data_IF_344145247203
#
_entry.id   IF_344145247203
#
_cell.length_a   1.000
_cell.length_b   1.000
_cell.length_c   1.000
_cell.angle_alpha   90.00
_cell.angle_beta   90.00
_cell.angle_gamma   90.00
#
_symmetry.space_group_name_H-M   'P 1'
#
loop_
_entity.id
_entity.type
_entity.pdbx_description
1 polymer ?
#
# COMPACT_ATOMS: atom_id res chain seq x y z
N UNK A 1 5.22 -6.39 -2.03
CA UNK A 1 4.17 -6.86 -2.60
C UNK A 1 2.54 -7.22 -2.05
N UNK A 2 1.60 -6.32 -1.84
CA UNK A 2 0.77 -6.36 -1.40
C UNK A 2 -0.81 -6.78 -1.72
N UNK A 3 0.11 -7.82 -2.62
CA UNK A 3 -1.35 -8.62 -3.47
C UNK A 3 -2.54 -9.28 -2.13
N UNK A 4 -1.82 -9.75 -1.25
CA UNK A 4 -2.86 -10.94 -0.46
C UNK A 4 -3.12 -10.08 0.67
N UNK A 5 -3.15 -9.02 0.83
CA UNK A 5 -3.59 -8.08 1.69
C UNK A 5 -4.29 -6.84 0.62
N UNK A 6 -4.71 -6.81 -0.25
CA UNK A 6 -5.15 -6.53 -1.26
C UNK A 6 -6.97 -6.86 -1.53
N UNK A 7 -6.52 -8.41 -1.73
CA UNK A 7 -7.22 -9.57 -1.75
C UNK A 7 -8.41 -10.02 -0.32
N UNK A 8 -7.59 -9.85 0.96
CA UNK A 8 -7.73 -9.86 2.47
C UNK A 8 -9.05 -8.59 2.49
N UNK A 9 -8.21 -7.42 1.96
CA UNK A 9 -9.41 -6.15 2.29
C UNK A 9 -10.67 -6.44 1.43
N UNK A 10 -10.53 -6.79 0.23
CA UNK A 10 -11.68 -6.99 -0.56
C UNK A 10 -12.84 -8.13 -0.72
N UNK A 11 -12.04 -8.87 -0.34
CA UNK A 11 -12.69 -10.42 0.57
C UNK A 11 -13.31 -9.54 2.26
N UNK A 12 -12.78 -8.89 2.83
CA UNK A 12 -13.82 -8.71 3.75
C UNK A 12 -14.93 -7.36 3.53
N UNK A 13 -15.16 -6.81 2.47
CA UNK A 13 -16.21 -5.94 1.74
C UNK A 13 -15.93 -4.59 1.26
N UNK A 14 -14.13 -4.67 1.84
CA UNK A 14 -13.65 -2.68 0.99
C UNK A 14 -13.90 -2.40 0.21
N UNK A 15 -14.38 -1.35 -0.58
CA UNK A 15 -13.95 -1.05 -1.91
C UNK A 15 -12.32 -0.62 -1.84
N UNK A 16 -12.05 -1.54 -3.17
CA UNK A 16 -10.85 -1.25 -3.12
C UNK A 16 -10.10 -0.74 -4.58
N UNK A 17 -9.36 0.22 -4.35
CA UNK A 17 -8.95 1.02 -5.73
C UNK A 17 -7.22 1.49 -5.46
N UNK A 18 -6.47 1.07 -6.63
CA UNK A 18 -4.76 1.02 -6.86
C UNK A 18 -5.02 2.05 -7.86
N UNK A 19 -4.10 2.70 -7.42
CA UNK A 19 -3.42 3.30 -8.36
C UNK A 19 -2.12 2.49 -8.89
N UNK A 20 -1.66 2.62 -10.29
CA UNK A 20 -0.29 2.45 -10.53
C UNK A 20 -0.18 2.97 -11.57
N UNK A 21 1.19 3.35 -11.84
CA UNK A 21 1.43 3.72 -13.36
C UNK A 21 1.95 2.79 -14.32
N UNK A 22 1.52 3.16 -15.39
CA UNK A 22 2.12 1.91 -16.59
C UNK A 22 1.52 0.64 -16.39
N UNK A 23 0.24 0.66 -16.04
CA UNK A 23 -0.17 -0.98 -15.72
C UNK A 23 -1.17 -1.41 -17.13
N UNK A 24 -0.77 -1.72 -17.84
CA UNK A 24 -1.47 -2.16 -19.65
C UNK A 24 -2.25 -3.59 -19.39
N UNK A 25 -2.17 -4.09 -18.12
CA UNK A 25 -2.79 -5.43 -17.84
C UNK A 25 -3.85 -5.23 -16.52
N UNK A 26 -4.79 -4.64 -16.51
CA UNK A 26 -5.23 -4.87 -15.25
C UNK A 26 -6.15 -5.83 -14.76
N UNK A 27 -5.94 -7.10 -15.27
CA UNK A 27 -6.69 -8.36 -15.05
C UNK A 27 -5.90 -9.11 -13.91
N UNK A 28 -4.64 -8.80 -13.28
CA UNK A 28 -4.52 -9.23 -12.29
C UNK A 28 -4.80 -8.25 -10.85
N UNK A 29 -5.08 -7.22 -10.97
CA UNK A 29 -5.55 -5.95 -10.03
C UNK A 29 -6.98 -6.39 -10.01
N UNK A 30 -7.83 -6.85 -10.77
CA UNK A 30 -9.01 -7.47 -11.05
C UNK A 30 -9.09 -8.88 -10.37
N UNK A 31 -8.42 -10.19 -10.91
CA UNK A 31 -8.07 -11.15 -9.90
C UNK A 31 -8.27 -10.84 -8.05
N UNK A 32 -6.98 -10.14 -7.72
CA UNK A 32 -7.30 -9.32 -6.43
C UNK A 32 -8.56 -8.55 -5.77
N UNK A 33 -9.78 -8.40 -7.01
CA UNK A 33 -11.02 -7.30 -6.02
C UNK A 33 -10.27 -5.91 -6.32
N UNK A 34 -9.70 -5.72 -7.10
CA UNK A 34 -8.99 -4.27 -6.96
C UNK A 34 -9.67 -3.60 -8.08
N UNK A 35 -10.11 -2.65 -7.81
CA UNK A 35 -10.63 -1.27 -9.08
C UNK A 35 -9.04 -0.46 -9.65
N UNK A 36 -8.88 -0.12 -10.49
CA UNK A 36 -8.03 0.72 -10.70
C UNK A 36 -8.46 2.31 -11.45
N UNK A 37 -7.55 3.00 -10.36
CA UNK A 37 -8.58 4.35 -10.42
C UNK A 37 -7.25 5.39 -11.77
N UNK A 38 -7.83 5.74 -12.32
CA UNK A 38 -6.75 6.85 -13.43
C UNK A 38 -6.78 8.10 -12.55
N UNK A 39 -7.27 8.36 -11.75
CA UNK A 39 -6.56 10.09 -11.04
C UNK A 39 -5.10 10.06 -10.61
N UNK A 40 -5.19 11.24 -10.78
CA UNK A 40 -3.53 11.67 -9.97
C UNK A 40 -4.31 11.50 -8.51
N UNK A 41 -2.22 10.85 -8.27
CA UNK A 41 -2.34 10.29 -6.90
C UNK A 41 -2.88 11.23 -5.97
N UNK A 42 -2.33 12.44 -5.70
CA UNK A 42 -3.02 13.97 -5.22
C UNK A 42 -4.59 13.72 -5.37
N UNK A 43 -5.03 13.81 -6.37
CA UNK A 43 -6.59 13.86 -6.27
C UNK A 43 -7.06 12.58 -5.42
N UNK A 44 -6.38 11.21 -5.40
CA UNK A 44 -6.78 10.23 -5.03
C UNK A 44 -6.91 10.46 -2.87
N UNK A 45 -5.70 11.00 -2.84
CA UNK A 45 -5.22 10.86 -1.30
C UNK A 45 -6.31 12.70 -1.26
N UNK A 46 -6.63 13.17 -1.82
CA UNK A 46 -7.34 14.56 -1.44
C UNK A 46 -8.75 13.82 -1.15
N UNK A 47 -9.35 13.18 -1.71
CA UNK A 47 -10.52 12.73 -1.79
C UNK A 47 -10.98 10.91 -0.46
N UNK A 48 -9.95 11.17 0.00
CA UNK A 48 -10.21 9.99 0.95
C UNK A 48 -11.29 9.93 1.69
N UNK A 49 -11.94 9.10 1.75
CA UNK A 49 -13.20 9.51 2.88
C UNK A 49 -12.54 9.31 4.37
N UNK A 50 -12.84 9.28 5.74
CA UNK A 50 -12.63 9.44 6.64
C UNK A 50 -13.31 7.89 7.21
N UNK A 51 -12.20 7.44 7.86
CA UNK A 51 -12.11 5.87 8.12
C UNK A 51 -11.22 4.99 7.11
N UNK A 52 -10.56 5.52 5.97
CA UNK A 52 -10.47 5.06 4.89
C UNK A 52 -9.05 4.28 5.20
N UNK A 53 -8.47 3.21 4.27
CA UNK A 53 -6.79 2.91 4.85
C UNK A 53 -6.31 3.19 3.67
N UNK A 54 -4.89 3.36 3.14
CA UNK A 54 -4.39 3.76 2.45
C UNK A 54 -3.01 3.10 3.12
N UNK A 55 -2.64 2.27 1.70
CA UNK A 55 -1.55 1.56 1.71
C UNK A 55 -0.42 2.22 0.78
N UNK A 56 0.79 2.64 0.74
CA UNK A 56 1.51 2.61 -0.36
C UNK A 56 2.81 2.29 -0.45
N UNK A 57 3.73 2.19 -1.43
CA UNK A 57 4.93 2.01 -1.14
C UNK A 57 6.43 2.43 -0.94
N UNK A 58 6.79 1.50 0.42
CA UNK A 58 8.08 1.88 0.57
C UNK A 58 8.98 2.92 -0.25
N UNK A 59 9.15 1.87 -1.22
CA UNK A 59 10.20 2.86 -2.73
C UNK A 59 9.72 4.10 -3.27
N UNK A 60 8.44 4.21 -3.58
CA UNK A 60 7.95 5.82 -3.60
C UNK A 60 7.88 6.40 -2.33
N UNK A 61 7.67 6.18 -1.10
CA UNK A 61 7.91 7.23 0.08
C UNK A 61 9.55 7.93 -0.17
N UNK A 62 10.29 6.96 -0.77
CA UNK A 62 12.26 6.77 -0.38
C UNK A 62 12.28 8.42 -1.77
N UNK A 63 11.11 7.54 -2.82
CA UNK A 63 11.96 8.11 -4.23
C UNK A 63 11.04 9.98 -4.30
N UNK A 64 9.73 9.84 -4.09
CA UNK A 64 9.14 10.98 -4.48
C UNK A 64 9.15 12.14 -3.22
N UNK A 65 9.63 13.05 -3.04
CA UNK A 65 9.57 13.69 -1.96
C UNK A 65 8.30 14.47 -1.51
N UNK A 66 7.36 14.87 -2.95
CA UNK A 66 5.90 15.45 -3.12
C UNK A 66 5.01 14.48 -2.11
N UNK A 67 4.82 12.56 -2.71
CA UNK A 67 4.52 11.76 -1.82
C UNK A 67 4.12 11.51 -0.65
N UNK A 68 5.71 11.80 -0.19
CA UNK A 68 5.97 11.97 1.33
C UNK A 68 5.55 12.66 1.95
N UNK A 69 5.51 13.82 1.93
CA UNK A 69 4.38 15.32 2.06
C UNK A 69 3.12 15.24 2.04
N UNK A 70 2.37 14.30 1.15
CA UNK A 70 1.61 14.59 1.24
C UNK A 70 0.86 13.02 2.00
N UNK A 71 1.87 12.08 2.18
CA UNK A 71 0.95 10.93 2.83
C UNK A 71 1.83 11.21 4.62
N UNK A 72 2.56 12.47 4.97
CA UNK A 72 2.78 13.02 6.43
C UNK A 72 1.35 13.94 6.83
N UNK A 73 0.57 14.50 5.59
CA UNK A 73 -0.44 15.17 6.01
C UNK A 73 -1.57 14.43 6.39
N UNK A 74 -1.76 13.42 5.80
CA UNK A 74 -2.44 11.98 5.82
C UNK A 74 -2.74 11.49 7.75
N UNK A 75 -1.47 11.35 7.61
CA UNK A 75 -1.09 10.50 8.83
C UNK A 75 -1.75 11.73 9.83
N UNK A 76 -1.07 12.80 9.56
CA UNK A 76 -1.28 13.91 10.65
C UNK A 76 -2.62 14.08 11.03
N UNK A 77 -3.62 14.42 9.96
CA UNK A 77 -5.46 14.37 10.35
C UNK A 77 -5.54 13.09 10.85
N UNK A 78 -5.15 11.98 11.22
CA UNK A 78 -5.47 10.88 11.92
C UNK A 78 -7.14 10.22 11.13
N UNK A 79 -7.03 10.90 10.04
CA UNK A 79 -8.23 10.54 9.44
C UNK A 79 -8.20 9.18 8.45
N UNK A 80 -7.06 8.95 8.42
CA UNK A 80 -6.99 7.99 7.19
C UNK A 80 -6.07 6.76 7.77
N UNK A 81 -5.82 5.37 8.44
CA UNK A 81 -5.13 4.20 8.36
C UNK A 81 -4.39 4.69 7.56
N UNK A 82 -2.52 4.59 7.62
CA UNK A 82 -1.82 4.58 6.95
C UNK A 82 -0.63 3.49 6.46
N UNK A 83 -0.36 2.64 5.82
CA UNK A 83 0.59 2.02 6.40
C UNK A 83 1.55 1.91 4.84
N UNK A 84 2.87 1.61 4.67
CA UNK A 84 3.96 1.58 4.13
C UNK A 84 3.83 0.08 3.80
N UNK A 85 4.01 -0.67 2.29
CA UNK A 85 4.51 -2.06 1.73
C UNK A 85 5.93 -1.91 1.27
N UNK A 86 6.80 -2.96 2.06
CA UNK A 86 7.76 -3.19 1.16
C UNK A 86 8.67 -3.95 2.01
N UNK A 87 9.76 -4.54 2.08
CA UNK A 87 10.89 -5.09 2.91
C UNK A 87 11.24 -4.22 3.23
N UNK A 88 11.78 -3.19 3.48
CA UNK A 88 12.58 -1.97 3.93
C UNK A 88 12.00 -0.29 4.07
N UNK A 89 12.37 -0.32 5.30
CA UNK A 89 11.69 1.11 6.15
C UNK A 89 12.39 1.99 4.80
N UNK A 90 11.70 3.24 4.40
CA UNK A 90 12.22 4.50 4.38
C UNK A 90 13.51 5.36 4.87
N UNK A 91 13.85 4.97 4.51
CA UNK A 91 15.26 6.09 5.34
C UNK A 91 14.64 7.27 5.77
N UNK A 92 14.08 8.02 4.93
CA UNK A 92 13.42 9.66 4.59
C UNK A 92 12.64 10.02 5.46
N UNK A 93 11.73 8.83 5.78
CA UNK A 93 10.74 8.93 7.09
C UNK A 93 11.26 9.33 8.41
N UNK A 94 12.66 9.02 8.77
CA UNK A 94 12.79 8.85 10.18
C UNK A 94 12.18 8.03 11.14
N UNK A 95 12.98 7.94 12.10
CA UNK A 95 12.55 6.95 13.34
C UNK A 95 12.88 5.07 13.13
N UNK A 96 12.10 4.91 13.59
CA UNK A 96 12.23 3.12 13.33
C UNK A 96 10.98 2.83 13.38
N UNK A 97 9.91 2.23 13.03
CA UNK A 97 8.66 1.61 12.69
C UNK A 97 8.91 0.49 12.75
N UNK A 98 8.40 -1.00 13.55
CA UNK A 98 8.14 -1.91 13.47
C UNK A 98 7.46 -2.29 12.47
N UNK A 99 7.98 -3.31 12.03
CA UNK A 99 7.18 -4.00 10.91
C UNK A 99 6.37 -4.98 10.80
N UNK A 100 5.15 -4.60 10.88
CA UNK A 100 3.89 -5.22 10.68
C UNK A 100 3.59 -6.42 9.50
N UNK A 101 3.60 -7.64 10.07
CA UNK A 101 3.74 -8.81 9.28
C UNK A 101 2.51 -9.07 8.85
N UNK A 102 1.22 -9.28 7.66
CA UNK A 102 0.10 -9.57 7.34
C UNK A 102 -0.19 -11.19 7.02
N UNK A 103 -0.71 -11.44 7.70
CA UNK A 103 -0.75 -13.27 7.47
C UNK A 103 -2.06 -13.36 6.75
N UNK A 104 -1.55 -13.73 5.07
CA UNK A 104 -2.17 -13.95 3.90
C UNK A 104 -3.51 -15.25 4.67
N UNK A 105 -4.56 -15.31 4.59
CA UNK A 105 -5.60 -16.01 4.27
C UNK A 105 -5.17 -17.10 3.01
N UNK A 106 -6.05 -17.84 3.48
CA UNK A 106 -6.08 -19.38 2.54
C UNK A 106 -6.30 -18.96 0.80
N UNK A 107 -7.06 -17.96 0.27
CA UNK A 107 -7.78 -17.44 -0.83
C UNK A 107 -7.00 -16.49 -0.85
N UNK A 108 -6.52 -15.58 -0.01
CA UNK A 108 -5.40 -14.22 -0.40
C UNK A 108 -3.94 -15.38 -1.29
N UNK A 109 -3.93 -16.05 -0.51
CA UNK A 109 -2.58 -16.99 -1.46
C UNK A 109 -3.11 -17.42 -2.63
N UNK A 110 -4.26 -18.23 -2.86
CA UNK A 110 -4.47 -18.62 -3.95
C UNK A 110 -4.38 -17.67 -5.08
N UNK A 111 -5.13 -16.56 -4.87
CA UNK A 111 -5.70 -15.24 -5.84
C UNK A 111 -4.39 -14.70 -5.93
N UNK A 112 -3.66 -14.89 -4.85
CA UNK A 112 -2.50 -13.78 -5.48
C UNK A 112 -1.43 -14.66 -6.59
N UNK A 113 -1.41 -15.76 -6.03
CA UNK A 113 -0.68 -17.08 -7.41
C UNK A 113 -1.61 -16.46 -8.75
N UNK A 114 -3.04 -16.18 -8.66
CA UNK A 114 -3.19 -16.16 -9.69
C UNK A 114 -3.23 -14.90 -10.78
N UNK A 115 -3.16 -14.54 -9.81
CA UNK A 115 -2.83 -12.71 -10.25
C UNK A 115 -1.38 -13.02 -11.15
N UNK A 116 -0.39 -13.41 -9.98
CA UNK A 116 1.19 -13.11 -10.67
C UNK A 116 1.38 -13.79 -12.02
N UNK A 117 0.45 -15.51 -11.92
CA UNK A 117 0.30 -15.89 -13.13
C UNK A 117 -0.33 -15.43 -14.22
N UNK A 118 -1.18 -14.27 -13.92
CA UNK A 118 -1.93 -12.97 -15.33
C UNK A 118 -1.18 -12.37 -15.45
N UNK A 119 0.08 -12.00 -14.74
CA UNK A 119 0.94 -11.13 -14.79
C UNK A 119 1.97 -11.62 -15.38
N UNK A 120 2.22 -12.93 -15.71
CA UNK A 120 4.04 -13.32 -16.23
C UNK A 120 4.64 -13.14 -15.25
N UNK A 121 4.14 -13.27 -13.75
CA UNK A 121 5.27 -13.55 -13.10
C UNK A 121 5.45 -14.88 -12.01
N UNK A 122 6.77 -14.88 -11.45
CA UNK A 122 6.53 -16.34 -11.17
C UNK A 122 5.44 -16.72 -10.24
N UNK A 123 4.81 -17.31 -9.70
CA UNK A 123 4.05 -17.28 -8.10
C UNK A 123 4.51 -17.50 -6.74
N UNK A 124 5.28 -17.24 -6.56
CA UNK A 124 5.71 -17.39 -5.24
C UNK A 124 5.38 -16.26 -4.71
N UNK A 125 4.17 -16.88 -4.13
CA UNK A 125 3.49 -16.85 -2.92
C UNK A 125 3.78 -17.23 -1.24
N UNK A 126 4.04 -15.80 -0.50
CA UNK A 126 4.67 -16.68 0.80
C UNK A 126 3.53 -16.45 1.60
N UNK A 127 3.53 -16.99 3.08
CA UNK A 127 2.19 -16.42 4.08
C UNK A 127 2.00 -15.36 4.53
N UNK A 128 3.16 -14.27 4.41
CA UNK A 128 2.87 -12.59 4.76
C UNK A 128 3.36 -12.01 4.11
N UNK A 129 2.57 -10.67 4.31
CA UNK A 129 3.12 -9.24 3.59
C UNK A 129 3.41 -8.39 4.36
N UNK A 130 4.85 -7.93 4.85
CA UNK A 130 4.98 -7.00 5.42
C UNK A 130 4.93 -5.50 5.26
N UNK A 131 4.25 -4.76 6.62
CA UNK A 131 3.62 -3.38 6.40
C UNK A 131 4.40 -2.91 7.09
N UNK A 132 4.87 -1.19 6.72
CA UNK A 132 4.92 -0.36 8.72
C UNK A 132 3.96 0.19 8.70
N UNK A 133 3.23 0.64 9.96
CA UNK A 133 2.05 1.80 10.48
C UNK A 133 2.46 3.09 10.42
N UNK A 134 2.24 3.83 9.74
CA UNK A 134 2.52 5.16 9.35
C UNK A 134 2.37 5.80 11.08
N UNK A 135 1.06 5.34 11.40
CA UNK A 135 -0.14 6.08 12.09
C UNK A 135 0.11 5.51 13.74
N UNK A 136 1.18 4.56 13.88
CA UNK A 136 1.46 4.25 15.05
C UNK A 136 2.39 5.60 16.07
N UNK A 137 1.71 5.48 17.23
CA UNK A 137 2.70 6.34 18.20
C UNK A 137 3.98 7.18 17.44
N UNK A 138 3.56 8.02 16.76
CA UNK A 138 4.78 9.08 16.28
C UNK A 138 6.02 8.92 16.95
N UNK A 139 7.16 8.88 15.66
CA UNK A 139 8.36 10.04 15.71
C UNK A 139 8.40 10.40 14.02
N UNK A 140 7.36 10.34 13.43
CA UNK A 140 7.51 10.93 11.72
C UNK A 140 7.88 12.49 11.63
N UNK A 141 9.04 12.45 12.01
CA UNK A 141 9.41 13.51 11.26
C UNK A 141 10.30 13.50 9.93
N UNK A 142 9.78 14.81 9.24
CA UNK A 142 10.54 15.21 8.28
C UNK A 142 11.76 15.21 8.29
N UNK A 143 12.80 14.91 7.51
CA UNK A 143 14.29 14.92 7.65
C UNK A 143 14.11 16.26 7.05
N UNK A 144 14.62 17.16 7.51
CA UNK A 144 14.97 18.70 6.97
C UNK A 144 16.35 18.59 5.85
N UNK A 145 15.91 18.33 4.80
CA UNK A 145 16.73 18.54 3.61
C UNK A 145 17.93 19.91 3.88
N UNK A 146 18.99 19.63 4.38
CA UNK A 146 20.09 20.63 4.13
C UNK A 146 20.58 21.17 2.45
#
# INVERSE_FOLDING_TARGET
MAGGWLFDRARAGWDVSVRVEGCRDLRPLMILGANVVDESTETVLSDLPPGAALAVSAELLNDDPHMRAHVFELVNSGDAEVMAWGDVWPAQLGGHVDATEHRLSVAARAFKARALAAAELAPAVGATETFFDLGAESPLRPLCSV
#
